data_IF_202731708950
#
_entry.id   IF_202731708950
#
_cell.length_a   1.000
_cell.length_b   1.000
_cell.length_c   1.000
_cell.angle_alpha   90.00
_cell.angle_beta   90.00
_cell.angle_gamma   90.00
#
_symmetry.space_group_name_H-M   'P 1'
#
loop_
_entity.id
_entity.type
_entity.pdbx_description
1 polymer ?
#
# COMPACT_ATOMS: atom_id res chain seq x y z
N UNK A 1 -23.68 -2.19 -13.38
CA UNK A 1 -23.75 -2.19 -11.73
C UNK A 1 -23.10 -0.39 -11.87
N UNK A 2 -23.79 0.43 -11.69
CA UNK A 2 -23.49 1.86 -11.95
C UNK A 2 -22.84 2.45 -11.81
N UNK A 3 -21.81 3.37 -12.63
CA UNK A 3 -22.28 4.67 -13.12
C UNK A 3 -22.63 5.50 -12.48
N UNK A 4 -21.20 6.47 -11.90
CA UNK A 4 -21.22 7.85 -11.32
C UNK A 4 -20.23 8.36 -11.75
N UNK A 5 -20.00 9.92 -11.95
CA UNK A 5 -19.25 10.85 -12.74
C UNK A 5 -18.91 12.03 -11.92
N UNK A 6 -18.04 11.47 -10.93
CA UNK A 6 -17.73 12.57 -9.88
C UNK A 6 -16.03 12.47 -9.28
N UNK A 7 -15.78 13.69 -8.91
CA UNK A 7 -14.80 13.81 -7.90
C UNK A 7 -13.82 12.15 -8.04
N UNK A 8 -12.99 11.76 -8.75
CA UNK A 8 -11.90 11.09 -8.39
C UNK A 8 -10.86 11.05 -7.60
N UNK A 9 -12.01 10.24 -6.43
CA UNK A 9 -11.16 10.20 -5.12
C UNK A 9 -10.19 8.92 -5.03
N UNK A 10 -9.40 9.49 -5.10
CA UNK A 10 -8.15 8.50 -5.39
C UNK A 10 -7.66 7.96 -3.70
N UNK A 11 -8.11 6.59 -3.55
CA UNK A 11 -8.04 6.63 -2.20
C UNK A 11 -6.68 5.39 -2.11
N UNK A 12 -5.82 5.47 -1.34
CA UNK A 12 -4.46 5.11 -1.01
C UNK A 12 -4.44 4.34 0.13
N UNK A 13 -3.41 3.17 0.13
CA UNK A 13 -3.25 2.59 1.24
C UNK A 13 -2.40 3.60 2.57
N UNK A 14 -3.23 3.49 3.57
CA UNK A 14 -2.69 4.19 4.63
C UNK A 14 -1.59 4.04 5.81
N UNK A 15 -0.95 2.86 5.40
CA UNK A 15 0.04 1.58 5.55
C UNK A 15 -0.09 1.48 7.80
N UNK A 16 -1.35 1.09 8.00
CA UNK A 16 -1.97 1.08 8.90
C UNK A 16 -1.40 -0.53 9.50
N UNK A 17 -0.88 -1.19 9.05
CA UNK A 17 -0.26 -2.31 9.38
C UNK A 17 -1.35 -3.46 9.47
N UNK A 18 -2.80 -3.22 9.31
CA UNK A 18 -3.49 -4.51 9.56
C UNK A 18 -3.37 -5.73 8.80
N UNK A 19 -2.52 -5.37 7.47
CA UNK A 19 -2.31 -6.91 6.61
C UNK A 19 -0.83 -7.66 7.11
N UNK A 20 -0.26 -6.85 7.74
CA UNK A 20 0.99 -7.16 8.40
C UNK A 20 0.93 -7.97 9.46
N UNK A 21 -0.25 -7.35 10.45
CA UNK A 21 0.03 -8.06 11.70
C UNK A 21 -1.18 -9.56 11.79
N UNK A 22 -1.52 -9.84 10.40
CA UNK A 22 -2.65 -11.22 10.48
C UNK A 22 -1.46 -12.04 9.34
N UNK A 23 -0.42 -11.43 8.78
CA UNK A 23 0.53 -12.67 7.82
C UNK A 23 0.88 -13.65 8.96
N UNK A 24 0.33 -14.77 8.57
CA UNK A 24 1.08 -15.69 9.43
C UNK A 24 2.87 -16.15 8.76
N UNK A 25 3.07 -15.85 8.04
CA UNK A 25 4.50 -16.10 7.20
C UNK A 25 5.14 -15.16 7.22
N UNK A 26 5.26 -13.64 7.94
CA UNK A 26 5.32 -12.44 7.58
C UNK A 26 5.56 -12.19 6.19
N UNK A 27 5.49 -12.69 5.34
CA UNK A 27 5.30 -12.19 4.17
C UNK A 27 4.60 -10.67 3.45
N UNK A 28 4.40 -10.21 4.92
CA UNK A 28 4.00 -9.08 4.43
C UNK A 28 4.52 -8.45 6.02
N UNK A 29 5.13 -7.22 6.47
CA UNK A 29 5.75 -6.71 7.16
C UNK A 29 5.30 -4.86 7.25
N UNK A 30 5.30 -4.22 8.44
CA UNK A 30 5.16 -2.90 8.83
C UNK A 30 6.24 -2.56 8.89
N UNK A 31 7.31 -1.85 8.26
CA UNK A 31 8.73 -1.33 8.73
C UNK A 31 8.17 0.12 8.51
N UNK A 32 9.88 1.07 8.28
CA UNK A 32 9.79 2.19 8.31
C UNK A 32 11.11 2.19 7.40
N UNK A 33 10.95 3.65 6.74
CA UNK A 33 11.68 4.09 5.66
C UNK A 33 12.90 5.92 6.30
N UNK A 34 13.74 6.18 6.04
CA UNK A 34 13.82 6.88 6.75
C UNK A 34 14.10 7.81 5.45
N UNK A 35 13.86 9.16 5.04
CA UNK A 35 13.50 10.28 4.33
C UNK A 35 13.70 11.14 4.64
N UNK A 36 15.01 12.25 3.96
CA UNK A 36 16.15 13.80 4.15
C UNK A 36 14.54 14.77 3.67
N UNK A 37 13.71 15.30 3.94
CA UNK A 37 12.88 16.43 3.86
C UNK A 37 13.41 17.79 4.34
N UNK A 38 14.08 18.61 3.72
CA UNK A 38 14.33 19.62 4.07
C UNK A 38 15.37 19.91 4.89
N UNK A 39 16.50 18.89 4.74
CA UNK A 39 17.82 18.50 5.77
C UNK A 39 17.39 18.12 7.22
N UNK A 40 15.65 17.65 7.44
CA UNK A 40 15.36 16.51 8.33
C UNK A 40 15.21 15.77 8.23
N UNK A 41 15.71 14.46 9.35
CA UNK A 41 15.35 12.70 8.86
C UNK A 41 13.63 12.70 9.00
N UNK A 42 13.10 12.54 8.12
CA UNK A 42 11.44 11.87 9.12
C UNK A 42 11.36 10.46 8.51
N UNK A 43 10.96 9.95 9.25
CA UNK A 43 11.25 8.47 9.15
C UNK A 43 8.93 7.86 9.00
N UNK A 44 8.79 6.86 8.16
CA UNK A 44 7.41 7.10 7.75
C UNK A 44 7.36 5.57 7.09
N UNK A 45 6.21 5.01 7.90
CA UNK A 45 5.95 3.82 7.86
C UNK A 45 5.55 3.07 5.97
N UNK A 46 5.84 1.72 6.02
CA UNK A 46 6.18 0.92 4.97
C UNK A 46 5.89 -0.21 5.31
N UNK A 47 4.91 -0.36 4.01
CA UNK A 47 4.37 -1.83 4.09
C UNK A 47 5.62 -2.49 2.97
N UNK A 48 6.33 -3.65 3.29
CA UNK A 48 7.04 -4.70 2.67
C UNK A 48 6.62 -5.76 2.58
N UNK A 49 7.08 -6.43 0.79
CA UNK A 49 5.92 -7.77 0.93
C UNK A 49 7.60 -8.43 0.25
N UNK A 50 7.53 -9.60 0.98
CA UNK A 50 8.14 -10.43 0.40
C UNK A 50 8.13 -11.58 -0.56
N UNK A 51 8.21 -12.08 -1.62
CA UNK A 51 7.03 -12.72 -2.55
C UNK A 51 7.22 -14.35 -2.45
N UNK A 52 8.71 -14.69 -2.26
CA UNK A 52 9.12 -15.82 -1.29
C UNK A 52 8.63 -16.30 -0.05
N UNK A 53 7.77 -15.64 0.96
CA UNK A 53 7.01 -15.87 1.79
C UNK A 53 5.81 -16.20 1.95
N UNK A 54 5.38 -15.41 1.01
CA UNK A 54 3.85 -15.60 0.43
C UNK A 54 3.23 -16.95 -0.02
N UNK A 55 2.05 -17.59 0.74
CA UNK A 55 1.76 -18.88 0.20
C UNK A 55 0.14 -18.36 -0.39
N UNK A 56 -0.29 -17.52 -0.64
CA UNK A 56 -0.95 -17.13 -1.00
C UNK A 56 -2.75 -16.96 -0.38
N UNK A 57 -2.17 -17.62 0.88
CA UNK A 57 -3.58 -17.55 1.99
C UNK A 57 -4.66 -16.61 1.90
N UNK A 58 -4.38 -15.05 1.58
CA UNK A 58 -5.35 -14.33 1.33
C UNK A 58 -6.12 -13.10 2.77
N UNK A 59 -5.45 -13.69 3.60
CA UNK A 59 -5.46 -13.25 5.18
C UNK A 59 -5.49 -11.85 5.64
N UNK A 60 -3.92 -11.02 4.48
CA UNK A 60 -4.02 -9.77 4.55
C UNK A 60 -5.14 -8.56 3.69
N UNK A 61 -5.79 -9.91 2.81
CA UNK A 61 -7.16 -9.01 1.70
C UNK A 61 -7.96 -8.76 2.88
N UNK A 62 -8.72 -9.92 3.59
CA UNK A 62 -9.73 -10.10 4.27
C UNK A 62 -9.43 -8.74 5.61
N UNK A 63 -8.64 -8.72 6.03
CA UNK A 63 -7.86 -7.81 7.11
C UNK A 63 -7.88 -6.47 6.47
N UNK A 64 -7.82 -5.60 5.50
CA UNK A 64 -7.54 -4.88 5.47
C UNK A 64 -9.03 -3.51 5.31
N UNK A 65 -8.85 -2.89 6.28
CA UNK A 65 -10.20 -2.21 6.64
C UNK A 65 -10.66 -1.18 5.82
N UNK A 66 -10.12 -0.89 4.54
CA UNK A 66 -10.32 0.11 3.68
C UNK A 66 -10.68 -0.98 2.40
N UNK A 67 -10.73 -1.90 2.08
CA UNK A 67 -10.75 -2.68 1.21
C UNK A 67 -9.81 -2.17 -0.20
N UNK A 68 -8.66 -2.09 0.03
CA UNK A 68 -7.76 -1.82 -1.11
C UNK A 68 -6.67 -2.83 -1.34
N UNK A 69 -6.54 -4.04 -0.65
CA UNK A 69 -5.60 -5.14 -0.89
C UNK A 69 -6.69 -6.35 -1.94
N UNK A 70 -5.47 -6.67 -3.03
CA UNK A 70 -6.68 -7.96 -3.63
C UNK A 70 -5.66 -8.75 -4.44
N UNK A 71 -5.89 -9.85 -4.70
CA UNK A 71 -4.96 -10.72 -5.69
C UNK A 71 -4.68 -10.16 -7.07
N UNK A 72 -3.25 -10.36 -7.56
CA UNK A 72 -2.54 -9.71 -8.48
C UNK A 72 -2.10 -11.36 -9.67
N UNK A 73 -2.36 -11.30 -10.46
CA UNK A 73 -1.96 -12.53 -11.58
C UNK A 73 -0.39 -12.22 -11.78
N UNK A 74 0.43 -11.48 -10.92
CA UNK A 74 1.99 -11.44 -11.51
C UNK A 74 2.37 -11.96 -11.23
N UNK A 75 3.58 -13.74 -11.34
CA UNK A 75 3.97 -14.49 -11.06
C UNK A 75 4.94 -14.30 -9.34
N UNK A 76 5.58 -12.66 -9.78
CA UNK A 76 6.30 -12.26 -8.47
C UNK A 76 5.90 -11.76 -7.47
N UNK A 77 4.27 -11.19 -7.94
CA UNK A 77 3.57 -10.27 -7.08
C UNK A 77 2.32 -10.57 -6.87
N UNK A 78 2.13 -11.21 -6.41
CA UNK A 78 0.46 -12.34 -6.31
C UNK A 78 -0.73 -11.46 -5.45
N UNK A 79 -0.40 -10.33 -4.60
CA UNK A 79 -1.00 -9.12 -4.28
C UNK A 79 -0.58 -7.63 -4.58
N UNK A 80 -1.91 -7.15 -4.87
CA UNK A 80 -1.51 -5.73 -5.12
C UNK A 80 -2.44 -4.59 -4.14
N UNK A 81 -2.47 -3.51 -4.41
CA UNK A 81 -3.68 -2.52 -3.72
C UNK A 81 -2.84 -1.70 -2.35
N UNK A 82 -1.50 -1.94 -2.02
CA UNK A 82 -0.61 -1.59 -0.89
C UNK A 82 0.27 -0.59 -1.33
N UNK A 83 0.77 0.46 -0.73
CA UNK A 83 1.68 1.59 -1.21
C UNK A 83 2.74 1.14 -0.71
N UNK A 84 4.03 1.22 -1.58
CA UNK A 84 5.27 0.78 -1.16
C UNK A 84 6.15 1.55 -0.80
N UNK A 85 5.69 3.21 -0.78
CA UNK A 85 6.50 4.75 -1.02
C UNK A 85 7.26 4.45 -1.65
N UNK A 86 6.83 4.19 -2.77
CA UNK A 86 7.93 4.09 -4.03
C UNK A 86 7.65 5.62 -4.58
N UNK A 87 6.85 6.27 -3.93
CA UNK A 87 6.96 7.71 -5.30
C UNK A 87 7.01 8.13 -6.19
N UNK A 88 6.46 7.10 -6.93
CA UNK A 88 6.16 7.46 -8.39
C UNK A 88 4.56 8.17 -8.78
N UNK A 89 3.88 8.00 -8.03
CA UNK A 89 2.87 8.59 -8.04
C UNK A 89 3.10 10.18 -8.17
N UNK A 90 4.11 10.72 -7.16
CA UNK A 90 4.22 12.29 -7.15
C UNK A 90 4.92 12.66 -8.57
N UNK A 91 5.81 11.70 -9.29
CA UNK A 91 6.23 12.16 -10.98
C UNK A 91 5.15 12.44 -11.57
N UNK A 92 3.79 11.72 -11.69
CA UNK A 92 2.96 11.74 -12.42
C UNK A 92 1.53 12.74 -12.12
N UNK A 93 1.37 13.19 -10.81
CA UNK A 93 0.88 13.77 -10.08
C UNK A 93 1.05 15.38 -10.31
N UNK A 94 -0.26 16.45 -10.82
CA UNK A 94 0.33 17.73 -10.64
C UNK A 94 0.33 17.99 -9.04
N UNK A 95 0.79 19.25 -8.89
CA UNK A 95 0.88 19.37 -7.16
C UNK A 95 -0.37 19.27 -6.44
N UNK A 96 -1.74 19.39 -6.87
CA UNK A 96 -3.40 19.55 -6.32
C UNK A 96 -3.37 18.21 -6.25
N UNK A 97 -3.14 17.34 -6.61
CA UNK A 97 -3.61 15.70 -6.74
C UNK A 97 -3.40 14.55 -5.91
N UNK A 98 -3.16 15.17 -4.82
CA UNK A 98 -2.53 14.14 -3.91
C UNK A 98 -3.15 14.98 -2.37
N UNK A 99 -4.36 15.00 -2.01
CA UNK A 99 -4.84 15.22 -0.99
C UNK A 99 -4.54 14.23 0.53
N UNK A 100 -3.39 14.04 1.22
CA UNK A 100 -3.29 13.63 2.18
C UNK A 100 -4.35 13.90 2.91
N UNK A 101 -5.71 13.11 3.40
CA UNK A 101 -6.62 13.35 4.17
C UNK A 101 -5.98 12.99 5.80
#
# INVERSE_FOLDING_TARGET
>A
RQKDMGEQSFTMCVRCGACANVCPNDALILDYVDKEIDGEVVSRDRIIFNPSKCDECGECIDACPYDMLHKAYKVNLPIAGFCTLCEQCLEKCTPESLTLK
#
